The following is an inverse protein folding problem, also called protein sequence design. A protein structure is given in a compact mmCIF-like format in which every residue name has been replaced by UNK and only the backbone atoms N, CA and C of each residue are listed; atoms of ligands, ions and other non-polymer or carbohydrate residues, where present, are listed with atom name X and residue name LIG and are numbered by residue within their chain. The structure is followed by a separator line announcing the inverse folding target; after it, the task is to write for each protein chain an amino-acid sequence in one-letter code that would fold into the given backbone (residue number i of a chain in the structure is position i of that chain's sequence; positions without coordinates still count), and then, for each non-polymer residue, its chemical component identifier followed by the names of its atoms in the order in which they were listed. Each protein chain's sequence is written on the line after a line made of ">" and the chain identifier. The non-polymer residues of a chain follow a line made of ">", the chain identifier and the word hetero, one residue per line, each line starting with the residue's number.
data_IF_833618306011
#
_entry.id   IF_833618306011
#
_cell.length_a   1.000
_cell.length_b   1.000
_cell.length_c   1.000
_cell.angle_alpha   90.00
_cell.angle_beta   90.00
_cell.angle_gamma   90.00
#
_symmetry.space_group_name_H-M   'P 1'
#
loop_
_entity.id
_entity.type
_entity.pdbx_description
1 polymer ?
#
# COMPACT_ATOMS: atom_id res chain seq x y z
N UNK A 1 2.85 -0.31 -3.55
CA UNK A 1 1.41 0.05 -4.51
C UNK A 1 0.85 -1.53 -4.62
N UNK A 2 -0.41 -1.62 -4.75
CA UNK A 2 -1.64 -2.25 -4.87
C UNK A 2 -2.09 -2.78 -6.15
N UNK A 3 -1.70 -3.22 -6.98
CA UNK A 3 -2.66 -3.12 -8.48
C UNK A 3 -3.88 -3.58 -8.23
N UNK A 4 -4.58 -3.80 -9.18
CA UNK A 4 -6.49 -3.83 -9.45
C UNK A 4 -6.53 -5.33 -9.60
N UNK A 5 -5.27 -5.59 -9.61
CA UNK A 5 -4.98 -7.40 -9.48
C UNK A 5 -4.94 -7.89 -7.83
N UNK A 6 -4.91 -6.78 -7.01
CA UNK A 6 -5.18 -7.17 -5.93
C UNK A 6 -3.99 -8.48 -5.20
N UNK A 7 -3.13 -9.22 -6.36
CA UNK A 7 -2.58 -9.92 -5.49
C UNK A 7 -1.25 -9.87 -4.99
N UNK A 8 -0.61 -8.47 -4.47
CA UNK A 8 0.26 -8.46 -3.50
C UNK A 8 0.21 -7.08 -3.27
N UNK A 9 1.63 -6.69 -2.82
CA UNK A 9 2.35 -4.89 -2.57
C UNK A 9 3.27 -4.94 -3.00
N UNK A 10 3.41 -4.01 -4.14
CA UNK A 10 4.90 -4.04 -4.24
C UNK A 10 5.59 -2.85 -3.89
N UNK A 11 6.66 -2.58 -3.34
CA UNK A 11 7.32 -1.46 -2.45
C UNK A 11 8.95 -1.37 -3.67
N UNK A 12 8.95 -0.27 -3.66
CA UNK A 12 10.75 0.01 -4.02
C UNK A 12 11.20 0.75 -3.56
N UNK A 13 12.65 0.81 -3.27
CA UNK A 13 13.20 2.18 -2.15
C UNK A 13 14.17 2.82 -3.63
N UNK A 14 14.34 4.33 -3.92
CA UNK A 14 14.30 4.61 -4.71
C UNK A 14 14.79 6.27 -3.84
N UNK A 15 16.25 6.27 -4.29
CA UNK A 15 17.10 7.72 -3.78
C UNK A 15 16.85 9.03 -4.98
N UNK A 16 16.18 9.81 -4.58
CA UNK A 16 15.75 10.87 -5.14
C UNK A 16 17.05 12.05 -5.27
N UNK A 17 17.58 12.56 -5.99
CA UNK A 17 19.24 13.67 -6.02
C UNK A 17 18.58 14.28 -7.22
N UNK A 18 18.33 15.82 -6.52
CA UNK A 18 18.38 16.68 -8.07
C UNK A 18 19.35 16.82 -8.97
N UNK A 19 18.62 16.46 -10.23
CA UNK A 19 19.27 16.68 -11.60
C UNK A 19 20.09 15.89 -11.64
N UNK A 20 19.58 14.39 -10.99
CA UNK A 20 19.90 12.75 -11.38
C UNK A 20 18.99 12.60 -12.08
N UNK A 21 18.52 11.64 -12.91
CA UNK A 21 17.70 9.98 -12.55
C UNK A 21 17.21 9.37 -11.14
N UNK A 22 15.88 9.24 -10.86
CA UNK A 22 15.44 8.00 -9.91
C UNK A 22 16.68 6.50 -10.21
N UNK A 23 17.22 6.70 -8.79
CA UNK A 23 17.78 4.99 -8.44
C UNK A 23 17.29 4.69 -7.72
N UNK A 24 17.30 2.90 -8.65
CA UNK A 24 16.58 1.93 -8.29
C UNK A 24 17.77 1.17 -6.40
N UNK A 25 17.07 1.82 -5.53
CA UNK A 25 18.41 0.71 -4.26
C UNK A 25 17.49 -0.56 -4.06
N UNK A 26 16.27 -0.90 -3.95
CA UNK A 26 15.74 -2.07 -4.03
C UNK A 26 13.94 -2.11 -4.39
N UNK A 27 13.95 -3.31 -4.38
CA UNK A 27 12.66 -3.78 -4.78
C UNK A 27 11.74 -4.59 -3.96
N UNK A 28 11.03 -4.74 -3.74
CA UNK A 28 10.03 -5.96 -2.59
C UNK A 28 8.59 -5.94 -3.42
N UNK A 29 8.12 -7.62 -3.51
CA UNK A 29 7.07 -7.85 -3.55
C UNK A 29 6.53 -8.92 -2.47
N UNK A 30 5.43 -8.71 -1.82
CA UNK A 30 4.52 -9.49 -0.73
C UNK A 30 3.25 -10.22 -1.35
N UNK A 31 3.42 -11.30 -1.26
CA UNK A 31 1.90 -11.65 -1.29
C UNK A 31 1.19 -10.75 -0.72
N UNK A 32 -0.77 -10.93 -1.15
CA UNK A 32 -1.92 -10.12 -0.81
C UNK A 32 -2.11 -11.82 0.21
N UNK A 33 -2.39 -11.41 1.86
CA UNK A 33 -3.32 -12.51 2.31
C UNK A 33 -4.52 -12.94 1.85
N UNK A 34 -5.15 -13.94 1.71
CA UNK A 34 -5.99 -14.27 1.20
C UNK A 34 -7.30 -13.73 1.59
N UNK A 35 -7.60 -13.80 2.73
CA UNK A 35 -8.52 -13.12 3.62
C UNK A 35 -8.58 -12.01 3.55
N UNK A 36 -7.66 -10.92 3.34
CA UNK A 36 -7.30 -9.65 2.87
C UNK A 36 -8.14 -9.20 1.21
N UNK A 37 -7.23 -10.00 0.72
CA UNK A 37 -7.83 -10.19 -0.97
C UNK A 37 -9.05 -10.35 -0.99
N UNK A 38 -9.93 -11.25 -0.22
CA UNK A 38 -10.78 -11.65 -0.21
C UNK A 38 -11.97 -10.38 -0.13
N UNK A 39 -11.62 -9.80 1.05
CA UNK A 39 -12.39 -8.72 1.90
C UNK A 39 -12.20 -7.53 0.41
N UNK A 40 -10.74 -6.87 0.32
CA UNK A 40 -10.93 -5.87 -0.42
C UNK A 40 -11.48 -6.22 -1.94
N UNK A 41 -11.59 -7.28 -2.29
CA UNK A 41 -12.15 -7.61 -3.73
C UNK A 41 -14.18 -7.45 -3.12
N UNK A 42 -14.60 -7.85 -1.69
CA UNK A 42 -15.65 -7.63 -1.60
C UNK A 42 -15.96 -6.36 -1.49
N UNK A 43 -15.26 -5.14 -1.01
CA UNK A 43 -15.16 -4.41 -0.83
C UNK A 43 -15.21 -3.41 -2.01
N UNK A 44 -15.06 -4.04 -3.90
CA UNK A 44 -15.50 -3.35 -4.98
C UNK A 44 -16.71 -4.20 -5.76
N UNK A 45 -17.59 -4.10 -4.53
CA UNK A 45 -19.29 -3.83 -4.67
C UNK A 45 -19.96 -3.66 -3.24
N UNK A 46 -21.04 -2.48 -3.99
CA UNK A 46 -21.74 -2.36 -2.12
C UNK A 46 -22.30 -3.40 -1.62
N UNK A 47 -22.14 -3.26 -0.12
CA UNK A 47 -22.67 -4.36 0.73
C UNK A 47 -22.35 -3.70 2.21
N UNK A 48 -23.12 -4.47 3.17
CA UNK A 48 -23.05 -4.61 4.30
C UNK A 48 -22.37 -4.06 5.17
N UNK A 49 -22.25 -3.10 6.13
CA UNK A 49 -21.37 -2.54 7.43
C UNK A 49 -19.74 -2.47 6.49
N UNK A 50 -20.10 -1.77 5.50
CA UNK A 50 -18.82 -1.07 4.56
C UNK A 50 -17.83 0.10 5.36
N UNK A 51 -18.18 0.58 5.92
CA UNK A 51 -17.54 1.16 6.91
C UNK A 51 -16.40 0.51 7.80
N UNK A 52 -16.94 -0.32 8.82
CA UNK A 52 -15.97 -0.92 9.47
C UNK A 52 -15.35 -1.58 8.59
N UNK A 53 -16.04 -2.76 7.84
CA UNK A 53 -15.16 -3.46 6.62
C UNK A 53 -13.68 -2.91 6.27
N UNK A 54 -13.83 -2.10 5.87
CA UNK A 54 -13.03 -0.63 5.27
C UNK A 54 -11.88 -0.36 6.30
N UNK A 55 -12.08 -0.13 7.47
CA UNK A 55 -11.28 0.45 8.21
C UNK A 55 -10.27 -0.41 8.60
N UNK A 56 -11.29 -1.76 9.26
CA UNK A 56 -10.10 -3.53 9.33
C UNK A 56 -9.33 -3.81 7.86
N UNK A 57 -9.47 -3.91 6.86
CA UNK A 57 -8.96 -3.68 5.81
C UNK A 57 -7.67 -2.95 5.51
N UNK A 58 -8.31 -1.44 5.71
CA UNK A 58 -7.22 -0.72 5.88
C UNK A 58 -5.69 -0.54 7.12
N UNK A 59 -6.20 -1.15 8.03
CA UNK A 59 -5.48 -1.66 9.17
C UNK A 59 -4.65 -3.09 8.82
N UNK A 60 -5.36 -3.87 8.13
CA UNK A 60 -4.25 -4.91 7.57
C UNK A 60 -3.14 -4.99 6.58
N UNK A 61 -4.22 -4.27 5.53
CA UNK A 61 -3.13 -3.51 4.37
C UNK A 61 -2.14 -2.74 4.61
N UNK A 62 -2.42 -1.66 5.53
CA UNK A 62 -1.12 -0.75 6.31
C UNK A 62 0.27 -2.14 6.96
N UNK A 63 -0.21 -2.56 7.43
CA UNK A 63 0.56 -4.10 8.12
C UNK A 63 1.49 -4.83 7.24
N UNK A 64 0.75 -5.06 6.05
CA UNK A 64 1.51 -5.74 4.91
C UNK A 64 2.53 -4.76 4.17
N UNK A 65 1.84 -3.73 4.06
CA UNK A 65 2.93 -2.36 3.17
C UNK A 65 4.08 -1.84 4.48
N UNK A 66 3.93 -2.24 5.69
CA UNK A 66 4.87 -1.81 6.27
C UNK A 66 6.38 -2.97 6.50
N UNK A 67 5.45 -4.65 5.92
CA UNK A 67 6.22 -5.80 5.70
C UNK A 67 7.14 -5.47 4.72
N UNK A 68 6.71 -4.75 3.45
CA UNK A 68 7.36 -4.37 2.35
C UNK A 68 8.79 -3.61 2.98
N UNK A 69 8.05 -2.63 3.22
CA UNK A 69 8.91 -1.63 4.11
C UNK A 69 10.27 -1.72 4.28
N UNK A 70 10.22 -2.51 5.57
CA UNK A 70 11.45 -3.49 6.40
C UNK A 70 12.02 -4.39 5.54
N UNK A 71 11.14 -4.94 4.24
CA UNK A 71 12.06 -5.98 3.53
C UNK A 71 13.25 -5.20 2.83
N UNK A 72 12.64 -3.48 2.18
CA UNK A 72 12.97 -3.27 0.94
C UNK A 72 14.79 -2.36 2.18
N UNK A 73 14.64 -2.20 3.23
CA UNK A 73 15.48 -1.62 4.17
C UNK A 73 16.51 -2.47 4.71
N UNK A 74 15.86 -4.03 4.84
CA UNK A 74 16.84 -4.41 5.10
C UNK A 74 17.72 -4.83 3.77
N UNK A 75 17.21 -5.27 3.33
CA UNK A 75 17.67 -5.55 1.30
C UNK A 75 18.76 -4.30 0.94
N UNK A 76 18.51 -3.16 1.10
CA UNK A 76 19.18 -2.63 0.84
C UNK A 76 20.36 -1.99 1.89
N UNK A 77 20.03 -2.33 2.93
CA UNK A 77 20.95 -1.92 4.70
C UNK A 77 20.84 -0.40 4.57
N UNK A 78 19.58 -0.40 4.62
CA UNK A 78 19.57 1.18 4.58
C UNK A 78 18.14 1.48 6.07
N UNK A 79 18.73 2.43 7.11
CA UNK A 79 18.38 2.73 8.65
C UNK A 79 16.71 3.57 7.89
N UNK A 80 16.10 3.13 8.57
CA UNK A 80 14.29 4.06 8.70
C UNK A 80 14.63 5.15 8.37
N UNK A 81 15.55 5.56 9.41
CA UNK A 81 15.94 7.03 9.52
C UNK A 81 16.51 7.61 8.36
N UNK A 82 16.88 7.40 7.41
CA UNK A 82 17.70 7.71 6.32
C UNK A 82 16.46 7.66 5.24
N UNK A 83 15.30 7.20 5.45
CA UNK A 83 13.86 7.67 4.29
C UNK A 83 13.17 8.41 4.77
N UNK A 84 12.57 9.70 3.60
CA UNK A 84 12.64 10.77 4.10
C UNK A 84 10.99 10.92 4.09
N UNK A 85 10.46 9.91 3.35
CA UNK A 85 8.86 9.20 3.04
C UNK A 85 8.84 8.53 2.75
N UNK A 86 7.32 7.44 2.62
CA UNK A 86 6.56 6.52 2.47
C UNK A 86 5.75 7.31 1.57
N UNK A 87 5.77 6.65 0.04
CA UNK A 87 4.47 7.17 -0.99
C UNK A 87 3.57 5.52 -1.13
N UNK A 88 2.63 5.74 0.01
CA UNK A 88 1.15 4.62 -0.10
C UNK A 88 -0.14 5.19 -1.06
N UNK A 89 0.38 4.10 -2.04
CA UNK A 89 -1.19 4.70 -3.05
C UNK A 89 -2.68 4.03 -2.02
N UNK A 90 -1.89 2.72 -1.42
CA UNK A 90 -3.12 2.07 -0.87
C UNK A 90 -3.56 0.99 -1.96
N UNK A 91 -4.88 0.52 -1.84
CA UNK A 91 -6.13 -0.27 -2.78
C UNK A 91 -7.12 0.78 -2.89
N UNK A 92 -7.11 0.83 -4.23
CA UNK A 92 -8.89 1.41 -4.87
C UNK A 92 -9.51 0.23 -4.40
N UNK A 93 -10.91 0.57 -3.56
CA UNK A 93 -11.82 -0.11 -3.88
C UNK A 93 -12.82 0.17 -4.90
N UNK A 94 -12.98 1.72 -4.57
CA UNK A 94 -14.51 2.60 -5.92
C UNK A 94 -13.46 3.56 -6.08
N UNK A 95 -13.83 3.32 -7.63
CA UNK A 95 -13.62 4.80 -9.01
C UNK A 95 -14.54 4.53 -9.64
N UNK A 96 -15.29 6.11 -8.96
CA UNK A 96 -16.55 6.83 -9.57
C UNK A 96 -16.19 8.18 -10.03
N UNK A 97 -15.51 8.29 -11.37
CA UNK A 97 -15.12 9.97 -11.99
C UNK A 97 -16.30 10.44 -12.34
N UNK A 98 -17.32 9.19 -12.76
CA UNK A 98 -18.80 10.13 -13.29
C UNK A 98 -19.62 10.42 -11.71
N UNK A 99 -18.99 10.39 -10.47
CA UNK A 99 -19.84 11.03 -9.57
C UNK A 99 -18.80 11.82 -8.68
N UNK A 100 -17.87 12.07 -9.33
CA UNK A 100 -16.56 12.62 -8.71
C UNK A 100 -16.23 12.12 -7.55
N UNK A 101 -15.38 10.89 -7.68
CA UNK A 101 -14.80 10.31 -6.09
C UNK A 101 -14.43 8.99 -6.30
N UNK A 102 -13.14 8.90 -5.96
CA UNK A 102 -12.35 7.59 -5.76
C UNK A 102 -12.16 6.91 -4.34
N UNK A 103 -12.24 5.74 -3.89
CA UNK A 103 -11.42 5.58 -2.45
C UNK A 103 -10.44 4.66 -2.65
N UNK A 104 -9.42 4.95 -1.96
CA UNK A 104 -8.30 4.17 -1.65
C UNK A 104 -7.89 4.19 -0.26
N UNK A 105 -8.20 2.30 0.16
CA UNK A 105 -8.04 2.11 1.65
C UNK A 105 -6.55 1.92 2.09
N UNK A 106 -5.91 2.53 2.65
CA UNK A 106 -4.72 2.33 3.84
C UNK A 106 -5.09 2.85 4.98
N UNK A 107 -4.54 2.88 6.03
CA UNK A 107 -4.52 3.34 7.09
C UNK A 107 -2.79 3.86 7.41
N UNK A 108 -2.72 5.22 7.23
CA UNK A 108 -1.30 6.02 6.85
C UNK A 108 -0.65 6.64 8.23
N UNK A 109 -1.82 6.34 9.19
CA UNK A 109 -1.26 7.19 10.59
C UNK A 109 -0.98 5.93 11.07
N UNK A 110 -1.24 4.27 11.10
CA UNK A 110 -1.08 3.29 11.15
C UNK A 110 0.39 2.84 10.50
N UNK A 111 0.65 3.31 9.00
CA UNK A 111 2.07 2.38 8.74
C UNK A 111 3.14 3.66 8.82
N UNK A 112 2.39 4.86 9.82
CA UNK A 112 4.01 5.68 9.97
C UNK A 112 4.39 5.38 11.19
N UNK A 113 3.22 4.50 12.32
CA UNK A 113 3.92 4.37 13.54
C UNK A 113 4.72 2.50 13.51
#
# INVERSE_FOLDING_TARGET
>A
MSGTSVDGVDGVLTRLEDGQPPQVLANASLPMPENLRHELLALNTPGGDELARAALASNALARVYAQAVSRLLADAGVAAADVSAIGAHGQTVRYRPDLGYTLQLNAPALLAE
#
